data_IF_218714802021
#
_entry.id   IF_218714802021
#
_cell.length_a   1.000
_cell.length_b   1.000
_cell.length_c   1.000
_cell.angle_alpha   90.00
_cell.angle_beta   90.00
_cell.angle_gamma   90.00
#
_symmetry.space_group_name_H-M   'P 1'
#
loop_
_entity.id
_entity.type
_entity.pdbx_description
1 polymer ?
#
# COMPACT_ATOMS: atom_id res chain seq x y z
N UNK A 1 -18.63 -17.76 6.87
CA UNK A 1 -16.95 -17.69 6.59
C UNK A 1 -17.56 -16.33 5.60
N UNK A 2 -16.54 -15.60 6.17
CA UNK A 2 -16.10 -14.15 5.47
C UNK A 2 -15.52 -14.74 4.26
N UNK A 3 -15.98 -14.33 3.43
CA UNK A 3 -14.38 -14.75 2.11
C UNK A 3 -13.41 -13.92 2.17
N UNK A 4 -12.00 -14.32 2.07
CA UNK A 4 -11.02 -13.49 2.21
C UNK A 4 -10.92 -11.92 1.34
N UNK A 5 -11.68 -12.24 0.20
CA UNK A 5 -12.21 -10.75 -0.75
C UNK A 5 -12.84 -9.68 -0.06
N UNK A 6 -14.01 -10.69 0.51
CA UNK A 6 -14.98 -9.48 1.39
C UNK A 6 -14.26 -8.83 2.22
N UNK A 7 -13.25 -9.55 3.20
CA UNK A 7 -12.83 -9.11 4.20
C UNK A 7 -12.15 -7.63 3.95
N UNK A 8 -10.79 -7.93 3.19
CA UNK A 8 -10.19 -6.33 2.53
C UNK A 8 -11.08 -5.62 1.83
N UNK A 9 -12.80 -5.35 1.54
CA UNK A 9 -13.17 -4.43 1.13
C UNK A 9 -13.99 -3.87 2.27
N UNK A 10 -13.66 -4.58 3.42
CA UNK A 10 -14.13 -3.96 4.62
C UNK A 10 -12.76 -2.76 5.52
N UNK A 11 -11.64 -2.90 4.43
CA UNK A 11 -10.70 -2.43 5.16
C UNK A 11 -10.64 -0.70 4.13
N UNK A 12 -11.60 0.38 5.39
CA UNK A 12 -11.29 1.96 4.77
C UNK A 12 -9.57 2.24 4.47
N UNK A 13 -9.93 3.46 3.68
CA UNK A 13 -9.22 4.26 3.62
C UNK A 13 -8.08 4.88 4.31
N UNK A 14 -8.98 5.10 5.86
CA UNK A 14 -8.37 6.09 6.44
C UNK A 14 -7.76 4.78 7.88
N UNK A 15 -8.22 3.75 7.45
CA UNK A 15 -7.73 2.77 8.16
C UNK A 15 -6.02 2.03 7.59
N UNK A 16 -5.82 2.17 6.47
CA UNK A 16 -4.92 1.97 5.75
C UNK A 16 -4.34 3.36 5.50
N UNK A 17 -4.55 4.20 5.97
CA UNK A 17 -3.58 5.59 5.92
C UNK A 17 -2.91 5.30 7.43
N UNK A 18 -3.15 5.55 8.73
CA UNK A 18 -2.98 5.15 10.00
C UNK A 18 -2.03 4.22 9.90
N UNK A 19 -1.73 3.15 8.65
CA UNK A 19 -0.99 2.14 8.67
C UNK A 19 0.47 2.51 7.60
N UNK A 20 0.35 3.60 7.42
CA UNK A 20 1.42 4.28 6.27
C UNK A 20 2.74 5.20 7.18
N UNK A 21 3.82 4.13 8.02
CA UNK A 21 4.64 4.85 8.61
C UNK A 21 5.85 3.95 8.04
N UNK A 22 7.02 4.13 8.33
CA UNK A 22 8.37 3.48 8.61
C UNK A 22 8.87 3.31 10.21
N UNK A 23 9.35 1.62 9.98
CA UNK A 23 10.16 1.39 11.40
C UNK A 23 11.34 0.49 10.68
N UNK A 24 12.06 0.43 11.83
CA UNK A 24 13.70 -0.07 11.69
C UNK A 24 13.51 -1.01 13.13
N UNK A 25 13.84 -1.78 12.82
CA UNK A 25 13.99 -3.02 13.77
C UNK A 25 15.57 -3.82 13.97
N UNK A 26 16.22 -4.05 14.94
CA UNK A 26 17.78 -4.39 14.22
C UNK A 26 17.58 -5.89 14.92
N UNK A 27 18.51 -6.86 14.10
CA UNK A 27 18.69 -7.89 14.30
C UNK A 27 19.59 -8.14 15.39
N UNK A 28 18.67 -8.87 16.40
CA UNK A 28 19.57 -9.91 17.51
C UNK A 28 19.68 -11.41 16.99
N UNK A 29 20.60 -11.91 17.66
CA UNK A 29 20.93 -13.06 17.20
C UNK A 29 21.01 -13.94 18.59
N UNK A 30 20.61 -15.59 18.95
CA UNK A 30 20.68 -15.79 20.17
C UNK A 30 21.86 -15.67 21.35
N UNK A 31 22.79 -15.35 20.21
CA UNK A 31 23.85 -14.86 20.75
C UNK A 31 24.02 -13.64 21.31
N UNK A 32 23.72 -12.68 21.54
CA UNK A 32 23.74 -11.14 21.75
C UNK A 32 24.61 -10.25 20.42
N UNK A 33 25.23 -11.21 19.77
CA UNK A 33 26.26 -10.44 18.61
C UNK A 33 25.12 -10.73 17.53
N UNK A 34 24.42 -9.91 17.06
CA UNK A 34 23.76 -10.21 15.47
C UNK A 34 24.22 -8.28 15.28
N UNK A 35 24.33 -8.36 14.25
CA UNK A 35 24.67 -7.19 13.54
C UNK A 35 23.79 -6.74 12.27
N UNK A 36 22.97 -5.83 11.79
CA UNK A 36 22.11 -5.74 11.21
C UNK A 36 20.47 -5.20 11.31
N UNK A 37 19.59 -4.94 10.55
CA UNK A 37 18.53 -4.23 10.60
C UNK A 37 17.38 -5.00 9.87
N UNK A 38 16.04 -5.07 10.05
CA UNK A 38 14.47 -4.99 9.46
C UNK A 38 14.06 -3.66 9.27
N UNK A 39 14.01 -3.17 8.02
CA UNK A 39 12.99 -1.84 8.06
C UNK A 39 12.06 -2.14 7.13
N UNK A 40 10.80 -1.51 7.46
CA UNK A 40 9.49 -1.73 6.70
C UNK A 40 8.94 -0.50 6.74
N UNK A 41 8.86 0.04 5.40
CA UNK A 41 8.03 1.52 5.42
C UNK A 41 7.02 1.66 4.27
N UNK A 42 5.49 2.15 4.21
CA UNK A 42 4.97 2.17 3.54
C UNK A 42 4.46 4.11 3.44
N UNK A 43 3.95 4.56 1.89
CA UNK A 43 4.19 5.81 1.46
C UNK A 43 2.90 5.63 0.49
N UNK A 44 1.80 6.83 0.12
CA UNK A 44 1.73 7.44 -0.72
C UNK A 44 2.77 7.15 -2.16
N UNK A 45 2.11 6.27 -3.47
CA UNK A 45 3.03 6.84 -4.61
C UNK A 45 2.37 6.52 -5.65
N UNK A 46 2.40 7.31 -6.73
CA UNK A 46 1.81 7.11 -8.35
C UNK A 46 2.80 5.72 -8.86
N UNK A 47 1.42 5.43 -9.83
CA UNK A 47 1.76 3.92 -10.58
C UNK A 47 1.40 3.81 -11.66
N UNK A 48 2.51 3.53 -12.46
CA UNK A 48 1.67 3.48 -13.60
C UNK A 48 2.48 2.55 -14.52
N UNK A 49 1.39 1.40 -14.89
CA UNK A 49 1.94 0.31 -16.15
C UNK A 49 1.84 0.82 -17.11
N UNK A 50 2.71 0.13 -18.44
CA UNK A 50 2.78 0.41 -19.77
C UNK A 50 1.13 0.22 -20.40
N UNK A 51 0.95 1.31 -20.93
CA UNK A 51 -0.43 1.31 -21.56
C UNK A 51 -1.42 2.12 -20.71
N UNK A 52 -1.22 2.27 -19.53
CA UNK A 52 -2.20 2.31 -18.66
C UNK A 52 -2.19 3.51 -18.34
N UNK A 53 -2.77 4.04 -17.64
CA UNK A 53 -3.49 6.06 -16.82
C UNK A 53 -2.56 5.34 -15.18
N UNK A 54 -2.34 6.96 -14.64
CA UNK A 54 -1.56 6.56 -13.56
C UNK A 54 -2.86 5.89 -12.86
N UNK A 55 -2.53 5.23 -11.69
CA UNK A 55 -3.22 5.15 -10.59
C UNK A 55 -2.10 6.03 -9.04
N UNK A 56 -3.07 6.54 -8.12
CA UNK A 56 -2.56 6.37 -6.67
C UNK A 56 -2.57 5.21 -6.48
N UNK A 57 -1.81 4.66 -5.42
CA UNK A 57 -1.89 3.74 -4.90
C UNK A 57 -0.80 3.93 -3.58
N UNK A 58 -0.24 2.71 -3.19
CA UNK A 58 0.96 2.46 -1.69
C UNK A 58 2.39 1.65 -1.98
N UNK A 59 3.01 2.47 -2.28
CA UNK A 59 4.72 2.10 -2.16
C UNK A 59 4.90 1.56 -0.97
N UNK A 60 4.96 0.18 -0.67
CA UNK A 60 5.29 -0.88 0.60
C UNK A 60 6.69 -1.10 0.07
N UNK A 61 7.73 -0.79 0.95
CA UNK A 61 9.24 -1.45 1.01
C UNK A 61 9.47 -2.10 2.25
N UNK A 62 10.21 -3.39 2.16
CA UNK A 62 10.95 -4.03 3.33
C UNK A 62 12.32 -4.36 2.95
N UNK A 63 13.50 -4.37 4.08
CA UNK A 63 14.91 -4.52 3.95
C UNK A 63 15.39 -5.14 5.36
N UNK A 64 15.94 -6.30 5.18
CA UNK A 64 16.06 -7.30 5.95
C UNK A 64 18.02 -7.38 5.44
N UNK A 65 18.54 -6.91 6.30
CA UNK A 65 20.04 -7.10 6.02
C UNK A 65 20.74 -7.46 7.33
N UNK A 66 22.02 -8.21 7.32
CA UNK A 66 22.07 -8.96 8.49
C UNK A 66 22.91 -9.94 7.85
N UNK A 67 24.20 -10.85 9.30
CA UNK A 67 25.01 -12.37 9.22
C UNK A 67 23.89 -12.68 10.04
N UNK A 68 23.93 -14.15 9.42
CA UNK A 68 23.63 -15.29 10.33
C UNK A 68 24.89 -16.50 10.20
N UNK A 69 25.52 -16.52 11.29
CA UNK A 69 26.90 -17.38 11.59
C UNK A 69 27.21 -16.82 10.65
N UNK A 70 28.06 -15.98 10.73
CA UNK A 70 29.00 -15.10 9.81
C UNK A 70 28.06 -15.00 8.29
N UNK A 71 27.54 -15.76 7.69
CA UNK A 71 26.90 -15.80 6.31
C UNK A 71 26.23 -14.59 6.20
N UNK A 72 26.46 -13.19 5.05
CA UNK A 72 25.90 -12.19 4.93
C UNK A 72 24.40 -12.56 4.45
N UNK A 73 23.21 -11.96 4.57
CA UNK A 73 22.24 -12.02 3.87
C UNK A 73 21.84 -10.87 3.66
N UNK A 74 20.96 -10.39 2.87
CA UNK A 74 20.01 -10.07 2.34
C UNK A 74 18.72 -10.34 1.58
N UNK A 75 17.02 -9.74 2.18
CA UNK A 75 16.30 -9.61 1.60
C UNK A 75 15.36 -8.33 1.54
N UNK A 76 15.05 -8.13 0.11
CA UNK A 76 14.31 -6.66 -0.17
C UNK A 76 13.14 -7.20 -0.78
N UNK A 77 11.93 -6.03 -0.36
CA UNK A 77 10.70 -6.47 -1.08
C UNK A 77 10.17 -4.92 -1.44
N UNK A 78 9.73 -4.35 -2.55
CA UNK A 78 9.41 -3.23 -3.49
C UNK A 78 8.29 -3.58 -3.94
N UNK A 79 6.99 -3.43 -3.15
CA UNK A 79 5.84 -3.52 -3.66
C UNK A 79 4.59 -2.13 -4.17
N UNK A 80 3.90 -2.36 -5.32
CA UNK A 80 3.02 -1.47 -5.98
C UNK A 80 1.50 -2.02 -5.35
N UNK A 81 0.68 -1.27 -3.94
CA UNK A 81 -0.35 -2.20 -3.57
C UNK A 81 -1.75 -0.58 -3.26
N UNK A 82 -2.38 -1.16 -3.89
CA UNK A 82 -3.98 -0.41 -3.94
C UNK A 82 -4.12 -0.05 -2.64
N UNK A 83 -5.63 1.00 -2.67
CA UNK A 83 -5.70 1.48 -1.20
C UNK A 83 -7.08 0.15 -0.68
N UNK A 84 -7.27 -0.95 -1.30
CA UNK A 84 -7.81 -2.05 -1.00
C UNK A 84 -6.91 -3.37 -1.11
N UNK A 85 -5.76 -3.42 -0.64
CA UNK A 85 -4.66 -4.33 -1.02
C UNK A 85 -4.39 -5.00 -2.05
N UNK A 86 -4.93 -5.09 -3.12
CA UNK A 86 -4.70 -5.24 -4.78
C UNK A 86 -3.32 -5.09 -4.73
N UNK A 87 -2.30 -6.17 -4.72
CA UNK A 87 -1.01 -5.45 -5.43
C UNK A 87 -1.21 -5.50 -6.97
N UNK A 88 -0.73 -4.80 -7.38
CA UNK A 88 -0.21 -3.90 -8.35
C UNK A 88 0.90 -4.87 -9.38
N UNK A 89 1.98 -5.00 -8.47
CA UNK A 89 3.30 -5.17 -9.09
C UNK A 89 4.07 -5.16 -7.42
N UNK A 90 4.78 -6.69 -7.52
CA UNK A 90 6.13 -6.92 -6.36
C UNK A 90 7.33 -7.18 -7.20
N UNK A 91 8.42 -7.26 -6.22
CA UNK A 91 9.14 -7.38 -6.56
C UNK A 91 10.06 -7.61 -4.76
N UNK A 92 10.63 -9.02 -4.95
CA UNK A 92 11.31 -9.24 -4.09
C UNK A 92 12.49 -10.28 -4.27
N UNK A 93 13.73 -10.07 -3.67
CA UNK A 93 15.10 -10.05 -3.58
C UNK A 93 15.60 -10.67 -2.54
N UNK A 94 16.31 -12.18 -2.33
CA UNK A 94 17.05 -12.60 -1.61
C UNK A 94 18.65 -12.81 -2.00
N UNK A 95 19.18 -12.78 -1.17
CA UNK A 95 20.51 -13.25 -1.45
C UNK A 95 21.34 -13.90 0.00
N UNK A 96 21.83 -14.99 -0.24
CA UNK A 96 22.85 -15.36 0.83
C UNK A 96 24.15 -15.61 0.47
N UNK A 97 24.98 -15.08 0.99
CA UNK A 97 26.56 -14.83 0.58
C UNK A 97 27.60 -15.97 0.86
N UNK A 98 27.07 -17.17 0.52
CA UNK A 98 28.08 -18.09 1.40
C UNK A 98 29.46 -18.23 0.46
N UNK A 99 30.46 -18.41 1.18
CA UNK A 99 31.51 -18.33 0.66
C UNK A 99 31.85 -19.15 -0.74
N UNK A 100 31.51 -20.31 -0.40
CA UNK A 100 32.00 -21.16 -1.44
C UNK A 100 30.70 -21.26 -2.49
N UNK A 101 29.61 -20.73 -2.93
CA UNK A 101 28.24 -20.67 -3.37
C UNK A 101 27.09 -19.52 -2.86
N UNK A 102 27.52 -18.32 -3.42
CA UNK A 102 26.52 -17.84 -2.93
C UNK A 102 25.24 -18.09 -3.87
N UNK A 103 23.98 -17.84 -2.97
CA UNK A 103 22.68 -17.71 -3.75
C UNK A 103 21.78 -16.52 -3.86
N UNK A 104 21.33 -16.00 -4.72
CA UNK A 104 20.81 -15.05 -5.34
C UNK A 104 19.38 -15.45 -6.17
N UNK A 105 18.03 -14.82 -5.38
CA UNK A 105 16.69 -14.67 -5.93
C UNK A 105 16.19 -13.79 -6.36
N UNK A 106 15.45 -13.57 -7.14
CA UNK A 106 14.51 -12.28 -7.44
C UNK A 106 13.21 -12.68 -8.14
N UNK A 107 12.23 -12.61 -7.67
CA UNK A 107 10.80 -13.00 -7.73
C UNK A 107 10.21 -11.74 -7.48
N UNK A 108 9.59 -11.23 -9.13
CA UNK A 108 8.74 -10.17 -9.97
C UNK A 108 7.87 -10.76 -9.55
N UNK A 109 6.89 -10.17 -9.42
CA UNK A 109 5.30 -10.46 -9.66
C UNK A 109 4.83 -9.54 -10.11
N UNK A 110 3.79 -9.23 -11.01
CA UNK A 110 3.28 -8.14 -11.99
C UNK A 110 1.31 -8.54 -12.64
N UNK A 111 0.65 -7.43 -11.93
CA UNK A 111 -0.70 -7.78 -12.88
C UNK A 111 -0.94 -7.57 -14.06
N UNK A 112 -1.71 -8.31 -14.72
CA UNK A 112 -2.17 -8.39 -15.90
C UNK A 112 -3.34 -8.59 -16.39
N UNK A 113 -4.42 -8.29 -17.36
CA UNK A 113 -5.18 -7.87 -17.44
C UNK A 113 -6.53 -9.04 -17.43
N UNK A 114 -5.78 -10.63 -17.77
CA UNK A 114 -5.93 -12.45 -16.94
C UNK A 114 -5.66 -12.55 -16.00
N UNK A 115 -4.76 -12.04 -15.61
CA UNK A 115 -4.47 -12.52 -13.68
C UNK A 115 -3.18 -11.86 -13.37
N UNK A 116 -1.86 -12.94 -13.11
CA UNK A 116 -0.96 -12.52 -12.49
C UNK A 116 0.27 -13.24 -13.23
N UNK A 117 1.15 -12.55 -13.48
CA UNK A 117 2.29 -12.89 -14.55
C UNK A 117 3.79 -12.99 -13.10
N UNK A 118 4.30 -14.13 -13.07
CA UNK A 118 5.43 -14.58 -11.73
C UNK A 118 6.58 -14.61 -12.59
N UNK A 119 7.89 -13.78 -12.40
CA UNK A 119 9.21 -14.40 -13.01
C UNK A 119 9.74 -14.61 -11.80
N UNK A 120 10.95 -15.86 -12.02
CA UNK A 120 11.74 -15.90 -10.60
C UNK A 120 12.81 -16.79 -11.46
N UNK A 121 13.84 -15.78 -11.10
CA UNK A 121 15.04 -15.72 -11.81
C UNK A 121 16.44 -16.24 -10.18
N UNK A 122 17.01 -17.26 -9.91
CA UNK A 122 17.81 -17.96 -9.50
C UNK A 122 19.22 -18.00 -9.85
N UNK A 123 20.06 -16.95 -9.11
CA UNK A 123 21.69 -17.28 -9.64
C UNK A 123 22.26 -18.35 -8.24
N UNK A 124 23.11 -19.25 -8.81
CA UNK A 124 23.76 -19.76 -7.61
C UNK A 124 25.57 -20.29 -8.02
N UNK A 125 26.27 -19.08 -7.12
CA UNK A 125 27.74 -19.54 -7.46
C UNK A 125 27.96 -18.66 -8.77
N UNK A 126 28.60 -18.91 -9.32
CA UNK A 126 29.28 -18.25 -10.78
C UNK A 126 28.30 -18.89 -12.26
N UNK A 127 27.51 -18.79 -11.81
CA UNK A 127 26.42 -20.12 -13.00
C UNK A 127 25.72 -18.76 -13.69
N UNK A 128 24.89 -19.18 -15.02
CA UNK A 128 24.34 -18.25 -15.30
C UNK A 128 22.86 -18.36 -14.56
N UNK A 129 22.04 -17.42 -14.32
CA UNK A 129 20.79 -17.30 -13.87
C UNK A 129 19.63 -17.91 -14.30
N UNK A 130 19.18 -19.12 -13.60
CA UNK A 130 17.88 -19.67 -14.36
C UNK A 130 16.52 -19.07 -13.70
N UNK A 131 15.66 -18.60 -15.14
CA UNK A 131 14.38 -18.39 -14.96
C UNK A 131 13.35 -18.94 -15.41
N UNK A 132 12.72 -18.85 -14.57
CA UNK A 132 11.25 -19.55 -14.44
C UNK A 132 10.03 -18.82 -14.73
N UNK A 133 9.14 -19.36 -15.37
CA UNK A 133 7.72 -17.71 -15.33
C UNK A 133 6.28 -18.70 -15.10
N UNK A 134 5.84 -18.12 -14.68
CA UNK A 134 4.21 -18.33 -13.78
C UNK A 134 3.71 -17.34 -14.33
N UNK A 135 2.16 -18.15 -14.82
CA UNK A 135 0.82 -17.61 -15.03
C UNK A 135 -0.36 -17.76 -14.19
N UNK A 136 -0.99 -17.43 -13.82
CA UNK A 136 -1.93 -17.46 -13.13
C UNK A 136 -3.23 -16.97 -13.37
N UNK A 137 -4.16 -17.51 -13.78
CA UNK A 137 -5.40 -16.60 -14.14
C UNK A 137 -6.77 -16.28 -12.67
N UNK A 138 -7.34 -15.45 -12.89
CA UNK A 138 -7.75 -14.45 -11.78
C UNK A 138 -8.81 -15.55 -11.15
N UNK A 139 -9.41 -16.24 -12.09
CA UNK A 139 -9.92 -17.50 -11.43
C UNK A 139 -9.73 -18.42 -10.29
N UNK A 140 -8.51 -18.28 -10.57
CA UNK A 140 -7.54 -18.93 -9.10
C UNK A 140 -6.96 -18.26 -8.16
N UNK A 141 -7.06 -16.93 -8.13
CA UNK A 141 -6.61 -15.38 -7.54
C UNK A 141 -7.37 -14.80 -6.94
N UNK A 142 -9.13 -15.72 -6.81
CA UNK A 142 -9.82 -14.56 -6.00
C UNK A 142 -9.49 -14.00 -4.43
N UNK A 143 -9.11 -12.89 -4.21
CA UNK A 143 -8.49 -12.01 -3.48
C UNK A 143 -7.11 -12.64 -2.67
N UNK A 144 -6.25 -12.80 -4.32
CA UNK A 144 -4.79 -12.74 -4.22
C UNK A 144 -4.04 -11.89 -2.77
N UNK A 145 -3.42 -12.50 -1.91
CA UNK A 145 -2.72 -11.39 -0.84
C UNK A 145 -1.14 -11.06 -1.85
N UNK A 146 -0.43 -10.19 -2.33
CA UNK A 146 1.15 -10.30 -2.11
C UNK A 146 1.43 -10.09 -1.08
N UNK A 147 3.16 -10.31 -0.79
CA UNK A 147 3.76 -10.20 0.34
C UNK A 147 3.60 -8.49 1.10
N UNK A 148 3.74 -7.61 -0.24
CA UNK A 148 3.81 -6.14 0.45
C UNK A 148 2.18 -5.95 0.71
N UNK A 149 1.40 -6.65 0.39
CA UNK A 149 -0.05 -6.01 0.56
C UNK A 149 -0.12 -6.84 1.94
N UNK A 150 0.19 -8.09 2.22
CA UNK A 150 0.54 -8.69 3.63
C UNK A 150 1.05 -7.57 4.89
N UNK A 151 2.27 -7.28 4.58
CA UNK A 151 2.65 -6.55 5.86
C UNK A 151 1.74 -5.36 6.17
N UNK A 152 0.66 -4.77 4.96
CA UNK A 152 0.23 -3.60 5.73
C UNK A 152 -1.46 -4.49 6.33
N UNK A 153 -1.45 -5.39 5.67
CA UNK A 153 -2.82 -5.75 5.95
C UNK A 153 -2.73 -6.90 8.44
N UNK A 154 -1.02 -6.92 8.16
CA UNK A 154 -0.71 -7.11 9.55
C UNK A 154 -1.13 -5.60 10.07
N UNK A 155 0.02 -5.09 10.21
CA UNK A 155 -0.65 -3.52 10.56
C UNK A 155 -2.02 -3.35 10.93
N UNK A 156 -2.98 -3.50 10.03
CA UNK A 156 -4.51 -3.21 10.43
C UNK A 156 -4.75 -4.47 11.01
N UNK A 157 -4.48 -5.43 10.92
CA UNK A 157 -5.15 -6.31 11.94
C UNK A 157 -4.67 -6.67 13.46
N UNK A 158 -3.15 -5.56 13.74
CA UNK A 158 -2.88 -6.00 15.02
C UNK A 158 -3.54 -4.33 15.58
N UNK A 159 -4.46 -3.37 14.69
CA UNK A 159 -4.95 -2.44 15.02
C UNK A 159 -6.16 -2.50 15.31
N UNK A 160 -6.94 -3.46 14.90
CA UNK A 160 -7.78 -3.74 15.17
C UNK A 160 -7.77 -4.94 16.50
N UNK A 161 -6.84 -5.12 16.29
CA UNK A 161 -6.69 -5.76 17.89
C UNK A 161 -7.89 -7.74 17.27
N UNK A 162 -7.96 -7.67 16.44
CA UNK A 162 -8.93 -8.64 16.07
C UNK A 162 -8.48 -9.26 14.37
N UNK A 163 -8.60 -10.48 14.58
CA UNK A 163 -8.22 -11.32 13.66
C UNK A 163 -9.78 -12.43 12.82
N UNK A 164 -10.27 -12.26 12.11
CA UNK A 164 -11.30 -13.28 11.71
C UNK A 164 -10.99 -14.90 12.07
N UNK A 165 -11.28 -15.51 12.25
CA UNK A 165 -11.40 -16.96 12.40
C UNK A 165 -11.09 -17.56 11.39
N UNK A 166 -10.44 -18.29 10.89
CA UNK A 166 -10.29 -18.94 9.81
C UNK A 166 -9.77 -17.87 8.41
N UNK A 167 -9.00 -16.72 8.32
CA UNK A 167 -8.68 -15.69 7.13
C UNK A 167 -7.67 -16.27 6.42
N UNK A 168 -7.83 -17.10 5.63
CA UNK A 168 -7.07 -17.42 4.44
C UNK A 168 -6.86 -16.54 3.31
N UNK A 169 -5.90 -16.41 2.47
CA UNK A 169 -5.75 -15.90 1.17
C UNK A 169 -5.19 -16.83 0.20
N UNK A 170 -5.08 -16.87 -0.92
CA UNK A 170 -4.36 -17.30 -2.14
C UNK A 170 -3.03 -16.46 -1.64
N UNK A 171 -2.10 -16.69 -1.95
CA UNK A 171 -0.67 -16.16 -1.94
C UNK A 171 0.33 -16.95 -3.21
N UNK A 172 1.54 -15.97 -3.48
CA UNK A 172 2.75 -16.63 -4.44
C UNK A 172 3.62 -16.71 -3.46
N UNK A 173 4.43 -17.53 -3.73
CA UNK A 173 5.39 -18.32 -2.51
C UNK A 173 6.96 -17.02 -3.54
N UNK A 174 7.53 -17.46 -2.37
CA UNK A 174 8.76 -17.40 -2.34
C UNK A 174 9.69 -17.83 -4.45
N UNK A 175 8.95 -18.82 -4.88
CA UNK A 175 9.83 -19.95 -5.96
C UNK A 175 8.64 -19.64 -6.70
N UNK A 176 7.91 -18.59 -6.47
CA UNK A 176 6.59 -18.29 -7.72
C UNK A 176 5.87 -19.58 -7.65
N UNK A 177 5.49 -20.41 -6.77
CA UNK A 177 4.28 -21.24 -6.25
C UNK A 177 2.84 -20.63 -6.32
N UNK A 178 1.88 -21.22 -6.68
CA UNK A 178 0.48 -20.62 -5.92
C UNK A 178 0.21 -21.67 -4.62
N UNK A 179 0.16 -20.96 -3.33
CA UNK A 179 0.15 -21.07 -2.01
C UNK A 179 -1.20 -20.76 -1.58
N UNK A 180 -1.27 -20.61 -0.15
CA UNK A 180 -2.24 -19.62 0.88
C UNK A 180 -1.49 -19.15 1.94
N UNK A 181 -1.56 -17.95 2.59
CA UNK A 181 -1.32 -17.72 3.32
C UNK A 181 -2.58 -17.69 4.60
N UNK A 182 -1.77 -17.47 6.06
CA UNK A 182 -3.09 -17.12 6.97
C UNK A 182 -2.69 -16.63 7.80
N UNK A 183 -3.39 -16.11 8.83
CA UNK A 183 -3.09 -15.47 9.62
C UNK A 183 -4.11 -16.02 11.22
N UNK A 184 -3.00 -15.66 12.53
CA UNK A 184 -4.19 -16.15 13.62
C UNK A 184 -3.52 -14.95 14.95
N UNK A 185 -4.36 -14.63 15.85
CA UNK A 185 -4.31 -14.10 16.95
C UNK A 185 -3.50 -15.00 17.73
N UNK A 186 -2.62 -14.92 18.19
CA UNK A 186 -1.80 -15.52 19.80
C UNK A 186 -1.68 -14.74 21.38
N UNK A 187 -2.64 -13.55 20.84
CA UNK A 187 -3.09 -12.87 22.22
C UNK A 187 -2.34 -11.84 22.30
N UNK A 188 -2.08 -10.77 23.61
CA UNK A 188 -1.92 -10.13 23.99
C UNK A 188 -0.80 -9.89 24.74
N UNK A 189 0.39 -9.88 24.56
CA UNK A 189 1.99 -10.04 25.63
C UNK A 189 2.26 -8.30 26.38
N UNK A 190 3.03 -8.53 27.23
CA UNK A 190 3.41 -7.58 28.06
C UNK A 190 5.19 -7.83 27.60
N UNK A 191 5.63 -6.76 26.95
CA UNK A 191 7.01 -6.96 26.50
C UNK A 191 7.66 -5.80 27.19
N UNK A 192 9.14 -5.66 27.35
CA UNK A 192 10.01 -4.45 27.66
C UNK A 192 10.41 -3.79 26.67
N UNK A 193 9.59 -2.38 27.06
CA UNK A 193 9.42 -1.06 25.96
C UNK A 193 10.14 -0.03 26.54
N UNK A 194 11.48 0.07 26.58
CA UNK A 194 12.17 0.93 27.24
C UNK A 194 12.16 0.96 28.34
N UNK A 195 11.63 2.06 29.13
CA UNK A 195 12.01 2.43 30.87
C UNK A 195 10.38 2.07 31.31
N UNK A 196 9.19 1.14 30.58
CA UNK A 196 8.02 0.58 30.65
C UNK A 196 7.42 -0.76 29.64
N UNK A 197 6.56 -1.46 30.60
CA UNK A 197 6.34 -2.44 29.81
C UNK A 197 4.95 -2.19 28.51
N UNK A 198 5.49 -2.41 27.57
CA UNK A 198 4.22 -2.11 26.72
C UNK A 198 3.11 -3.49 26.11
N UNK A 199 1.96 -3.32 25.97
CA UNK A 199 0.81 -4.34 25.72
C UNK A 199 1.36 -4.43 23.91
N UNK A 200 1.51 -5.41 23.56
CA UNK A 200 1.58 -5.48 22.29
C UNK A 200 0.71 -6.73 21.93
N UNK A 201 0.65 -6.75 20.57
CA UNK A 201 -0.44 -7.71 19.87
C UNK A 201 0.29 -8.76 19.38
N UNK A 202 0.36 -9.56 19.41
CA UNK A 202 0.87 -10.94 18.75
C UNK A 202 0.35 -11.33 17.64
N UNK A 203 0.53 -11.59 16.45
CA UNK A 203 -0.03 -12.11 15.16
C UNK A 203 0.92 -13.46 14.95
N UNK A 204 0.50 -14.40 14.50
CA UNK A 204 0.81 -15.24 13.45
C UNK A 204 0.61 -15.35 12.32
N UNK A 205 1.65 -15.55 11.45
CA UNK A 205 1.20 -15.40 9.78
C UNK A 205 1.53 -16.82 9.53
N UNK A 206 1.13 -17.82 8.81
CA UNK A 206 1.90 -18.58 8.51
C UNK A 206 1.75 -18.82 6.34
N UNK A 207 3.14 -19.10 5.81
CA UNK A 207 2.33 -19.29 4.43
C UNK A 207 2.93 -20.89 4.05
N UNK A 208 2.12 -21.61 3.21
CA UNK A 208 1.57 -22.61 2.99
C UNK A 208 1.82 -23.10 1.71
N UNK A 209 2.97 -24.04 0.82
CA UNK A 209 3.05 -24.18 -0.25
C UNK A 209 2.54 -25.59 -0.53
N UNK A 210 2.11 -26.10 -1.87
CA UNK A 210 1.78 -27.21 -2.06
C UNK A 210 2.58 -27.97 -1.69
N UNK A 211 3.79 -28.43 -1.47
CA UNK A 211 5.19 -29.25 -0.63
C UNK A 211 5.85 -28.32 -0.10
N UNK A 212 6.08 -28.64 1.37
CA UNK A 212 6.70 -28.25 2.01
C UNK A 212 6.15 -27.74 3.77
N UNK A 213 7.21 -27.59 4.45
CA UNK A 213 6.90 -27.07 5.82
C UNK A 213 5.99 -25.88 5.77
N UNK A 214 5.39 -25.50 6.09
CA UNK A 214 4.72 -24.31 6.15
C UNK A 214 6.02 -23.45 6.99
N UNK A 215 6.21 -22.14 6.47
CA UNK A 215 6.89 -21.15 7.19
C UNK A 215 6.22 -20.19 7.99
N UNK A 216 6.58 -20.13 8.95
CA UNK A 216 5.73 -19.45 10.50
C UNK A 216 6.32 -18.21 10.62
N UNK A 217 5.66 -16.55 10.74
CA UNK A 217 6.09 -16.10 11.47
C UNK A 217 5.44 -15.30 12.71
N UNK A 218 5.86 -15.01 13.68
CA UNK A 218 5.08 -14.39 14.92
C UNK A 218 5.91 -12.99 14.93
N UNK A 219 4.64 -12.03 14.75
CA UNK A 219 5.12 -11.31 14.95
C UNK A 219 4.04 -9.82 15.83
N UNK A 220 5.31 -9.14 16.71
CA UNK A 220 4.41 -8.56 17.80
C UNK A 220 4.57 -7.18 17.74
N UNK A 221 3.17 -6.66 17.93
CA UNK A 221 2.90 -5.28 17.51
C UNK A 221 2.41 -4.27 18.67
N UNK A 222 2.89 -3.06 18.10
CA UNK A 222 2.30 -1.98 19.04
C UNK A 222 0.61 -1.34 18.99
N UNK A 223 0.24 -0.95 19.76
CA UNK A 223 -1.22 0.16 19.43
C UNK A 223 -1.21 0.59 18.35
N UNK A 224 -0.08 1.15 17.85
CA UNK A 224 -0.03 2.15 17.10
C UNK A 224 -0.17 1.33 15.49
N UNK A 225 0.22 -0.31 15.70
CA UNK A 225 0.33 -0.58 14.56
C UNK A 225 1.94 -1.18 14.36
N UNK A 226 2.75 -0.45 14.39
CA UNK A 226 4.04 -0.43 14.36
C UNK A 226 4.56 -1.90 14.77
N UNK A 227 5.66 -2.38 13.88
CA UNK A 227 6.45 -3.42 14.10
C UNK A 227 6.89 -3.23 15.54
N UNK A 228 6.49 -4.41 16.66
CA UNK A 228 7.49 -4.24 18.16
C UNK A 228 8.78 -4.79 18.01
N UNK A 229 8.70 -6.49 17.48
CA UNK A 229 9.51 -7.92 17.11
C UNK A 229 8.42 -9.09 15.97
N UNK A 230 9.42 -9.06 15.65
CA UNK A 230 9.82 -10.33 14.27
C UNK A 230 10.51 -11.27 14.52
N UNK A 231 9.73 -12.72 14.63
CA UNK A 231 10.91 -13.94 14.47
C UNK A 231 10.18 -15.03 13.75
N UNK A 232 11.07 -15.70 13.04
CA UNK A 232 10.33 -16.65 11.80
C UNK A 232 10.72 -17.71 12.66
N UNK A 233 9.76 -18.94 12.76
CA UNK A 233 10.03 -20.16 13.53
C UNK A 233 11.01 -21.15 12.54
N UNK A 234 11.96 -21.33 13.47
CA UNK A 234 13.36 -22.55 13.30
C UNK A 234 14.49 -21.46 12.82
N UNK A 235 13.97 -19.92 13.23
CA UNK A 235 15.18 -19.05 12.94
C UNK A 235 15.65 -18.46 13.78
N UNK A 236 17.13 -18.09 14.19
CA UNK A 236 17.49 -18.01 15.34
C UNK A 236 17.51 -16.44 15.38
N UNK A 237 17.50 -15.95 15.03
CA UNK A 237 17.32 -14.23 14.39
C UNK A 237 16.18 -13.84 14.71
N UNK A 238 15.77 -12.63 15.65
CA UNK A 238 14.96 -11.81 16.13
C UNK A 238 15.02 -10.63 15.63
N UNK A 239 13.97 -9.95 15.26
CA UNK A 239 14.04 -8.09 14.95
C UNK A 239 13.65 -7.83 16.36
N UNK A 240 13.94 -7.13 16.67
CA UNK A 240 13.56 -5.67 17.85
C UNK A 240 13.76 -4.76 17.87
N UNK A 241 12.43 -4.15 18.24
CA UNK A 241 12.61 -2.46 17.89
C UNK A 241 13.21 -1.52 18.72
N UNK A 242 14.37 -0.79 18.39
CA UNK A 242 15.00 -0.22 19.74
C UNK A 242 14.87 1.06 19.69
N UNK A 243 13.68 1.59 19.61
CA UNK A 243 13.30 3.52 19.39
C UNK A 243 12.65 2.98 20.66
N UNK A 244 13.26 3.61 21.79
CA UNK A 244 13.01 3.96 23.28
C UNK A 244 11.77 5.22 23.03
N UNK A 245 11.56 5.91 22.34
CA UNK A 245 10.46 7.42 21.94
C UNK A 245 9.12 6.66 21.47
N UNK A 246 9.23 5.58 20.13
CA UNK A 246 8.38 4.87 19.91
C UNK A 246 7.73 3.83 20.97
N UNK A 247 8.32 3.03 21.65
CA UNK A 247 8.25 2.22 22.93
C UNK A 247 7.65 2.83 23.47
N UNK A 248 8.14 3.91 23.94
CA UNK A 248 7.37 4.93 25.02
C UNK A 248 5.80 5.50 24.97
N UNK A 249 4.96 5.17 23.57
CA UNK A 249 3.76 5.43 23.37
C UNK A 249 2.68 5.19 24.87
N UNK A 250 3.42 5.02 25.24
CA UNK A 250 2.10 4.75 26.84
C UNK A 250 2.75 6.02 27.86
N UNK A 251 2.65 7.11 27.46
CA UNK A 251 1.80 8.17 28.74
C UNK A 251 1.53 9.19 28.11
N UNK A 252 1.32 9.86 27.16
CA UNK A 252 0.37 10.83 26.41
C UNK A 252 -0.21 10.59 24.62
N UNK A 253 -0.95 10.05 24.68
CA UNK A 253 -1.44 10.83 22.89
C UNK A 253 -1.62 12.49 23.59
N UNK A 254 -0.55 13.09 23.82
CA UNK A 254 -0.77 14.50 23.35
C UNK A 254 -1.44 14.82 22.25
N UNK A 255 -2.90 15.18 22.09
CA UNK A 255 -3.47 15.60 20.97
C UNK A 255 -2.68 16.13 20.25
N UNK A 256 -2.40 15.03 18.63
CA UNK A 256 -1.64 15.93 18.02
C UNK A 256 -2.00 17.08 17.57
N UNK A 257 -0.73 18.10 18.14
CA UNK A 257 -0.74 19.56 17.78
C UNK A 257 -1.66 19.97 16.60
N UNK A 258 -2.58 20.10 17.27
CA UNK A 258 -3.96 20.42 16.67
C UNK A 258 -3.09 21.78 15.96
N UNK A 259 -1.96 22.16 15.32
CA UNK A 259 -1.46 23.05 14.29
C UNK A 259 -3.34 23.45 14.04
N UNK A 260 -3.56 24.50 14.44
CA UNK A 260 -4.55 24.90 12.91
C UNK A 260 -3.98 25.59 11.75
N UNK A 261 -4.79 24.61 11.06
CA UNK A 261 -4.12 24.52 9.84
C UNK A 261 -4.01 26.16 9.56
N UNK A 262 -2.42 26.91 9.72
CA UNK A 262 -2.25 27.79 9.33
C UNK A 262 -3.12 28.28 8.22
N UNK A 263 -4.13 29.35 7.66
CA UNK A 263 -4.18 29.89 6.16
C UNK A 263 -3.01 29.57 5.27
N UNK A 264 -2.92 28.44 4.04
CA UNK A 264 -1.55 28.98 3.49
C UNK A 264 -1.48 29.72 2.82
N UNK A 265 -1.13 31.44 3.54
CA UNK A 265 -0.74 32.53 2.69
C UNK A 265 0.24 32.21 1.42
N UNK A 266 -0.13 31.56 0.47
CA UNK A 266 -0.03 31.39 -1.03
C UNK A 266 0.28 32.63 -1.89
N UNK A 267 -0.24 33.31 -1.58
CA UNK A 267 -0.48 34.42 -2.46
C UNK A 267 1.04 35.67 -1.99
N UNK A 268 1.07 35.73 -0.59
CA UNK A 268 2.52 36.57 -0.27
C UNK A 268 3.70 35.63 -0.14
N UNK A 269 3.82 34.07 -0.14
CA UNK A 269 4.89 33.56 -0.60
C UNK A 269 5.05 33.31 -1.76
N UNK A 270 6.57 34.00 -2.14
CA UNK A 270 7.33 34.10 -3.82
C UNK A 270 6.67 32.51 -4.72
N UNK A 271 7.25 31.59 -3.86
CA UNK A 271 7.81 30.10 -4.20
C UNK A 271 6.46 29.71 -4.58
N UNK A 272 5.27 29.71 -3.45
CA UNK A 272 4.04 29.45 -3.84
C UNK A 272 3.08 30.20 -5.20
N UNK A 273 3.13 31.27 -4.86
CA UNK A 273 2.27 32.30 -5.90
C UNK A 273 3.46 31.95 -7.59
N UNK A 274 4.79 31.27 -7.55
CA UNK A 274 5.57 31.22 -8.38
C UNK A 274 4.43 30.02 -9.31
N UNK A 275 4.13 28.89 -8.33
CA UNK A 275 4.08 27.61 -8.49
C UNK A 275 2.27 27.90 -8.77
N UNK A 276 1.41 28.39 -8.66
CA UNK A 276 0.20 29.18 -8.42
C UNK A 276 0.33 29.24 -9.89
N UNK A 277 1.04 29.98 -10.68
CA UNK A 277 1.04 31.29 -11.78
C UNK A 277 1.31 30.49 -12.92
N UNK A 278 2.17 29.18 -12.46
CA UNK A 278 2.68 28.38 -13.47
C UNK A 278 1.34 27.50 -13.80
N UNK A 279 0.85 26.79 -12.68
CA UNK A 279 -0.18 25.77 -12.70
C UNK A 279 -1.62 26.83 -13.42
N UNK A 280 -2.08 28.09 -13.08
CA UNK A 280 -2.72 28.93 -13.72
C UNK A 280 -2.61 28.97 -15.47
N UNK A 281 -1.98 29.14 -15.84
CA UNK A 281 -1.26 29.24 -17.13
C UNK A 281 -1.20 28.00 -17.55
N UNK A 282 -0.70 27.03 -17.25
CA UNK A 282 -1.10 25.68 -17.57
C UNK A 282 -2.23 25.23 -17.73
N UNK A 283 -3.52 25.95 -17.36
CA UNK A 283 -4.85 25.20 -17.72
C UNK A 283 -5.58 26.29 -18.36
N UNK A 284 -4.87 27.61 -18.10
CA UNK A 284 -5.72 28.58 -19.17
C UNK A 284 -5.54 28.18 -20.67
N UNK A 285 -3.97 27.60 -20.76
CA UNK A 285 -3.36 26.89 -21.86
C UNK A 285 -4.17 25.57 -22.60
N UNK A 286 -4.73 25.13 -21.82
CA UNK A 286 -5.21 23.78 -21.79
C UNK A 286 -6.76 23.91 -22.12
N UNK A 287 -7.37 25.07 -21.30
CA UNK A 287 -8.77 25.35 -21.68
C UNK A 287 -9.10 26.08 -22.95
N UNK A 288 -8.01 26.76 -23.15
CA UNK A 288 -7.97 27.44 -25.01
C UNK A 288 -7.85 26.64 -25.69
N UNK A 289 -6.74 25.71 -25.66
CA UNK A 289 -6.61 24.53 -26.43
C UNK A 289 -8.00 24.07 -26.56
N UNK A 290 -8.30 23.00 -25.49
CA UNK A 290 -9.92 22.32 -25.60
C UNK A 290 -10.79 23.12 -25.80
N UNK A 291 -11.52 24.63 -26.43
CA UNK A 291 -12.39 25.02 -26.69
C UNK A 291 -11.63 25.15 -27.92
N UNK A 292 -10.64 25.92 -28.40
CA UNK A 292 -10.47 25.88 -29.64
C UNK A 292 -10.80 24.47 -30.28
N UNK A 293 -10.41 23.20 -30.07
CA UNK A 293 -10.64 21.99 -30.91
C UNK A 293 -12.17 21.56 -30.98
N UNK A 294 -12.90 22.38 -29.58
CA UNK A 294 -14.38 21.87 -29.68
C UNK A 294 -15.17 23.03 -29.95
N UNK A 295 -15.44 23.44 -31.00
CA UNK A 295 -15.94 24.32 -31.69
C UNK A 295 -17.72 24.49 -30.91
N UNK A 296 -17.85 23.12 -31.47
CA UNK A 296 -19.38 22.33 -31.05
C UNK A 296 -19.99 22.94 -29.56
N UNK A 297 -18.67 23.21 -28.81
CA UNK A 297 -19.32 23.51 -27.49
C UNK A 297 -19.86 25.30 -27.22
N UNK A 298 -19.39 26.21 -28.09
CA UNK A 298 -19.86 27.32 -28.15
C UNK A 298 -21.34 27.02 -28.68
N UNK A 299 -21.60 26.40 -29.53
CA UNK A 299 -23.14 26.64 -30.34
C UNK A 299 -23.68 25.67 -29.46
N UNK A 300 -23.42 24.35 -28.70
CA UNK A 300 -23.89 23.86 -27.91
C UNK A 300 -24.70 24.95 -26.71
N UNK A 301 -23.91 26.09 -25.98
CA UNK A 301 -24.30 26.93 -24.82
C UNK A 301 -24.90 27.92 -25.61
N UNK A 302 -24.79 28.43 -27.22
CA UNK A 302 -26.14 29.19 -27.74
C UNK A 302 -27.46 28.63 -27.28
N UNK A 303 -27.29 27.96 -27.94
CA UNK A 303 -28.82 27.12 -28.28
C UNK A 303 -29.53 26.73 -26.56
N UNK A 304 -28.55 26.15 -25.99
CA UNK A 304 -28.79 26.22 -24.38
C UNK A 304 -29.56 27.68 -23.56
N UNK A 305 -28.74 28.23 -24.05
CA UNK A 305 -29.18 30.05 -23.23
C UNK A 305 -30.27 30.49 -24.17
N UNK A 306 -30.42 30.50 -25.66
CA UNK A 306 -31.61 30.88 -26.81
C UNK A 306 -32.62 29.73 -26.01
N UNK A 307 -32.73 28.54 -25.90
CA UNK A 307 -33.62 28.07 -24.98
C UNK A 307 -34.76 28.35 -23.57
N UNK A 308 -33.63 28.53 -22.99
CA UNK A 308 -33.77 29.02 -21.49
C UNK A 308 -34.46 29.97 -21.76
N UNK A 309 -34.12 30.70 -22.11
CA UNK A 309 -34.42 32.67 -22.41
C UNK A 309 -35.64 32.66 -22.99
N UNK A 310 -36.36 31.62 -24.19
CA UNK A 310 -37.43 31.52 -24.67
C UNK A 310 -38.59 31.35 -23.94
N UNK A 311 -38.29 30.00 -22.81
CA UNK A 311 -39.06 28.86 -22.73
C UNK A 311 -39.10 29.81 -21.18
N UNK A 312 -38.43 30.25 -20.48
CA UNK A 312 -38.46 31.14 -18.89
C UNK A 312 -39.19 29.87 -18.23
N UNK A 313 -38.16 28.67 -17.90
CA UNK A 313 -39.05 27.74 -17.04
C UNK A 313 -38.64 28.02 -15.83
N UNK A 314 -39.94 27.57 -14.84
CA UNK A 314 -39.75 27.78 -13.18
C UNK A 314 -38.77 26.81 -12.60
N UNK A 315 -38.04 26.24 -13.02
CA UNK A 315 -37.18 25.49 -12.59
C UNK A 315 -35.54 25.45 -13.91
N UNK A 316 -34.65 26.54 -14.32
CA UNK A 316 -33.61 26.59 -14.89
C UNK A 316 -32.44 25.33 -14.51
N UNK A 317 -32.31 25.03 -13.22
CA UNK A 317 -31.57 23.64 -13.30
C UNK A 317 -31.57 22.23 -13.75
N UNK A 318 -32.66 22.15 -13.16
CA UNK A 318 -33.90 20.68 -13.58
C UNK A 318 -34.10 20.78 -15.29
N UNK A 319 -33.97 21.84 -15.82
CA UNK A 319 -33.92 22.17 -17.60
C UNK A 319 -32.99 21.90 -18.06
N UNK A 320 -32.02 22.84 -17.44
CA UNK A 320 -30.14 22.67 -17.92
C UNK A 320 -30.34 20.76 -18.06
N UNK A 321 -30.23 20.15 -16.71
CA UNK A 321 -30.11 18.58 -16.59
C UNK A 321 -30.88 17.75 -17.91
N UNK A 322 -32.22 18.48 -18.31
CA UNK A 322 -32.73 17.36 -19.66
C UNK A 322 -31.85 18.06 -20.89
N UNK A 323 -32.03 19.51 -20.60
CA UNK A 323 -31.15 19.95 -22.30
C UNK A 323 -29.96 19.30 -22.12
N UNK A 324 -28.76 19.06 -21.53
CA UNK A 324 -28.13 18.00 -21.69
C UNK A 324 -27.52 16.83 -21.48
N UNK A 325 -28.65 15.92 -21.43
CA UNK A 325 -28.66 14.48 -20.87
C UNK A 325 -28.88 13.93 -22.36
N UNK A 326 -28.99 14.57 -23.61
CA UNK A 326 -28.37 13.54 -24.48
C UNK A 326 -27.00 13.53 -25.25
N UNK A 327 -26.46 15.16 -24.47
CA UNK A 327 -25.18 14.85 -24.90
C UNK A 327 -24.30 13.99 -24.26
N UNK A 328 -24.69 13.39 -22.83
CA UNK A 328 -23.98 12.66 -21.85
C UNK A 328 -23.71 10.93 -22.72
N UNK A 329 -22.43 10.97 -23.33
CA UNK A 329 -21.63 10.19 -23.79
C UNK A 329 -21.41 9.63 -22.32
N UNK A 330 -22.05 8.01 -22.47
CA UNK A 330 -21.31 7.28 -21.02
C UNK A 330 -19.84 7.39 -21.00
N UNK A 331 -19.38 7.92 -19.99
CA UNK A 331 -17.79 8.52 -20.19
C UNK A 331 -17.83 7.64 -18.45
N UNK A 332 -16.85 6.70 -18.54
CA UNK A 332 -16.23 6.51 -17.12
C UNK A 332 -15.75 7.35 -16.25
N UNK A 333 -16.47 7.58 -14.90
CA UNK A 333 -16.42 8.38 -14.18
C UNK A 333 -14.58 9.07 -13.67
N UNK A 334 -14.46 9.87 -14.10
CA UNK A 334 -13.19 11.02 -14.17
C UNK A 334 -13.49 10.98 -12.53
N UNK A 335 -11.93 11.63 -12.61
CA UNK A 335 -11.80 11.76 -10.65
C UNK A 335 -12.43 12.92 -10.49
N UNK A 336 -13.14 13.04 -9.55
CA UNK A 336 -14.30 14.06 -8.92
C UNK A 336 -13.19 15.18 -8.69
N UNK A 337 -13.38 16.05 -9.07
CA UNK A 337 -12.90 17.77 -8.72
C UNK A 337 -13.73 17.96 -7.23
N UNK A 338 -12.51 17.22 -6.17
CA UNK A 338 -13.12 18.08 -4.40
C UNK A 338 -13.74 18.70 -4.73
N UNK A 339 -15.09 18.53 -4.18
CA UNK A 339 -16.03 20.00 -3.64
C UNK A 339 -15.28 20.39 -2.37
N UNK A 340 -15.27 21.37 -2.25
CA UNK A 340 -14.60 22.28 -1.20
C UNK A 340 -16.42 21.94 -0.30
N UNK A 341 -15.84 21.35 0.89
CA UNK A 341 -17.31 21.39 2.06
C UNK A 341 -17.80 22.62 1.95
N UNK A 342 -19.33 22.76 2.11
CA UNK A 342 -19.73 24.10 2.83
C UNK A 342 -19.97 23.85 3.93
N UNK A 343 -19.29 25.57 4.72
CA UNK A 343 -19.51 25.72 5.86
C UNK A 343 -20.41 25.17 6.52
N UNK A 344 -20.60 24.90 7.95
CA UNK A 344 -21.48 24.69 8.61
C UNK A 344 -22.44 25.83 9.18
N UNK A 345 -23.69 26.18 8.85
CA UNK A 345 -24.73 26.80 8.99
C UNK A 345 -25.15 26.88 10.68
N UNK A 346 -25.04 28.10 11.41
CA UNK A 346 -24.77 28.11 13.03
C UNK A 346 -26.14 27.37 13.32
#
# INVERSE_FOLDING_TARGET
>A
MEGAAKFLKRIGPEELERCLFPETLALVAAGGRGGGHLWVGARPAPYKQEGQRVRSCLLVRAECRGALDGVPFCSTLKGYVTMRLETLEQEQHQSLEFAAHPIERRTRMVQQPHGVAVTVLTREGKAEPHSRDFSYGWASLGGLLGEAASLLLLRVLARRRAVPPGLIFPAIDSEGHLGTVTYRALGAQRQPGGSAEVEVVVLERAVRTKEGVPAVWHSSFLPSGRLARQLQVGCPVLAVLQDEDVLSERAQAEPQPAFPKQPLEWEEDAQLRSWFLDRKEELQASHSTYTRRHPELAALLADFLQALLLRQPPDPVLFAARFFAPFARRHPPGPPFASSRSPPQD
#
